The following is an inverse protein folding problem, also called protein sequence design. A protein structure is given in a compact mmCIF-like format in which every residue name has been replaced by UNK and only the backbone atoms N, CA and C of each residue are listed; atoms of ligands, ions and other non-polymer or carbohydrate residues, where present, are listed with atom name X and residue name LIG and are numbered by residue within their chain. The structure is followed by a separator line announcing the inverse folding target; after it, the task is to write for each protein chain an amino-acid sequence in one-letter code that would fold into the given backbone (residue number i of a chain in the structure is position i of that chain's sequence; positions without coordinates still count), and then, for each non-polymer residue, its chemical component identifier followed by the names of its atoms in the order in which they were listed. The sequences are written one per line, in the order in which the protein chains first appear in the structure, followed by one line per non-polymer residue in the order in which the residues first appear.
data_IF_437828612397
#
_entry.id   IF_437828612397
#
_cell.length_a   1.000
_cell.length_b   1.000
_cell.length_c   1.000
_cell.angle_alpha   90.00
_cell.angle_beta   90.00
_cell.angle_gamma   90.00
#
_symmetry.space_group_name_H-M   'P 1'
#
loop_
_entity.id
_entity.type
_entity.pdbx_description
1 polymer ?
#
# COMPACT_ATOMS: atom_id res chain seq x y z
N UNK A 1 18.39 7.55 16.18
CA UNK A 1 18.53 6.67 15.35
C UNK A 1 17.01 5.67 16.25
N UNK A 2 16.38 6.41 16.93
CA UNK A 2 15.11 5.28 17.11
C UNK A 2 13.85 5.89 16.80
N UNK A 3 14.02 7.34 16.34
CA UNK A 3 12.63 7.68 15.67
C UNK A 3 12.86 7.69 14.02
N UNK A 4 13.58 7.12 13.10
CA UNK A 4 13.79 6.76 12.24
C UNK A 4 13.25 5.91 11.52
N UNK A 5 13.91 4.76 12.05
CA UNK A 5 13.37 3.28 11.62
C UNK A 5 11.25 3.08 11.09
N UNK A 6 10.72 3.92 11.82
CA UNK A 6 9.34 3.39 11.72
C UNK A 6 8.46 4.43 10.58
N UNK A 7 9.65 5.08 10.10
CA UNK A 7 9.56 6.61 8.81
C UNK A 7 8.98 5.68 7.35
N UNK A 8 9.92 4.70 7.39
CA UNK A 8 10.25 4.17 6.21
C UNK A 8 9.31 2.75 5.33
N UNK A 9 8.70 2.47 6.40
CA UNK A 9 7.67 0.97 6.14
C UNK A 9 6.41 1.88 7.00
N UNK A 10 5.27 2.18 5.26
CA UNK A 10 3.99 2.56 5.71
C UNK A 10 3.31 1.26 5.93
N UNK A 11 3.27 1.08 6.87
CA UNK A 11 1.83 0.42 7.19
C UNK A 11 2.08 -1.12 7.64
N UNK A 12 3.48 -1.24 8.57
CA UNK A 12 3.77 -2.35 9.37
C UNK A 12 2.85 -2.97 10.27
N UNK A 13 1.84 -3.48 10.30
CA UNK A 13 0.96 -3.95 11.07
C UNK A 13 1.40 -5.21 11.76
N UNK A 14 1.06 -5.61 13.19
CA UNK A 14 1.22 -6.97 13.67
C UNK A 14 -0.07 -7.57 13.59
N UNK A 15 -0.13 -8.73 12.53
CA UNK A 15 -1.46 -9.71 12.11
C UNK A 15 -1.17 -10.56 13.47
N UNK A 16 0.07 -11.08 13.50
CA UNK A 16 -0.32 -12.15 14.87
C UNK A 16 0.84 -12.54 15.64
N UNK A 17 0.77 -12.66 16.57
CA UNK A 17 2.01 -12.52 17.89
C UNK A 17 1.47 -13.73 18.36
N UNK A 18 2.50 -14.70 18.44
CA UNK A 18 2.38 -16.08 19.68
C UNK A 18 3.76 -16.03 20.48
N UNK A 19 3.43 -16.09 21.60
CA UNK A 19 4.64 -16.22 22.60
C UNK A 19 4.30 -17.42 23.30
N UNK A 20 5.79 -18.54 23.21
CA UNK A 20 5.53 -19.73 23.62
C UNK A 20 7.05 -19.77 24.89
N UNK A 21 7.04 -20.45 25.86
CA UNK A 21 8.00 -20.61 26.85
C UNK A 21 8.46 -22.21 25.73
N UNK A 22 9.99 -21.87 25.99
CA UNK A 22 10.86 -22.86 25.35
C UNK A 22 11.53 -23.39 26.83
N UNK A 23 11.85 -23.01 27.72
CA UNK A 23 12.15 -23.21 29.06
C UNK A 23 12.09 -22.26 29.89
N UNK A 24 12.56 -22.61 31.54
CA UNK A 24 12.73 -21.85 32.80
C UNK A 24 13.03 -20.33 32.47
N UNK A 25 13.75 -20.10 31.79
CA UNK A 25 14.24 -18.91 31.21
C UNK A 25 14.67 -18.53 29.95
N UNK A 26 13.37 -18.89 28.82
CA UNK A 26 13.23 -19.23 27.28
C UNK A 26 12.38 -18.82 26.84
N UNK A 27 11.87 -17.70 26.52
CA UNK A 27 10.85 -17.36 25.37
C UNK A 27 10.80 -17.00 24.03
N UNK A 28 10.30 -18.16 23.22
CA UNK A 28 10.52 -17.51 21.91
C UNK A 28 8.79 -16.89 21.40
N UNK A 29 9.33 -15.89 20.64
CA UNK A 29 7.63 -14.73 20.20
C UNK A 29 8.25 -15.03 18.53
N UNK A 30 6.97 -15.54 18.27
CA UNK A 30 6.59 -15.50 16.99
C UNK A 30 5.77 -14.07 16.29
N UNK A 31 6.49 -13.64 15.51
CA UNK A 31 5.82 -12.36 14.97
C UNK A 31 5.56 -13.04 13.46
N UNK A 32 4.00 -12.25 12.62
CA UNK A 32 3.97 -11.82 11.49
C UNK A 32 3.37 -10.37 11.18
N UNK A 33 4.01 -9.66 10.13
CA UNK A 33 3.83 -8.88 10.28
C UNK A 33 3.30 -8.77 8.49
N UNK A 34 2.61 -7.30 8.11
CA UNK A 34 2.73 -7.04 6.57
C UNK A 34 3.09 -5.59 6.56
N UNK A 35 3.55 -5.11 5.63
CA UNK A 35 3.50 -3.67 5.19
C UNK A 35 4.08 -3.67 3.40
N UNK A 36 4.26 -1.88 3.88
CA UNK A 36 5.12 -1.60 2.26
C UNK A 36 6.53 -0.64 2.37
N UNK A 37 7.70 -0.70 1.77
CA UNK A 37 8.42 -0.12 2.03
C UNK A 37 8.42 1.15 1.48
N UNK A 38 8.59 2.29 1.46
CA UNK A 38 8.37 3.84 0.47
C UNK A 38 9.78 3.92 0.09
N UNK A 39 10.78 3.98 0.93
CA UNK A 39 12.17 4.28 0.67
C UNK A 39 12.96 3.37 1.36
N UNK A 40 13.96 2.88 0.56
CA UNK A 40 15.21 1.83 1.25
C UNK A 40 15.66 1.96 2.73
N UNK A 41 14.77 1.14 3.31
CA UNK A 41 14.91 0.93 4.86
C UNK A 41 16.12 0.00 4.74
N UNK A 42 15.72 -1.14 4.37
CA UNK A 42 16.79 -2.20 4.21
C UNK A 42 16.59 -3.14 3.10
N UNK A 43 18.10 -3.78 2.71
CA UNK A 43 18.08 -4.13 1.29
C UNK A 43 17.27 -5.61 1.13
N UNK A 44 16.41 -5.98 2.22
CA UNK A 44 15.57 -7.48 2.11
C UNK A 44 14.36 -6.62 2.48
N UNK A 45 13.93 -5.70 2.24
CA UNK A 45 12.73 -5.10 2.16
C UNK A 45 12.16 -4.89 0.63
N UNK A 46 11.85 -5.18 -0.39
CA UNK A 46 11.65 -4.42 -1.21
C UNK A 46 10.93 -3.42 -1.40
N UNK A 47 11.71 -2.27 -2.10
CA UNK A 47 10.87 -0.64 -2.16
C UNK A 47 9.45 -0.98 -3.03
N UNK A 48 8.49 -0.46 -2.50
CA UNK A 48 7.20 -0.52 -3.04
C UNK A 48 6.35 -1.65 -3.44
N UNK A 49 7.11 -2.34 -2.59
CA UNK A 49 6.13 -3.85 -3.14
C UNK A 49 5.40 -4.27 -1.19
N UNK A 50 4.36 -4.73 -1.29
CA UNK A 50 3.27 -5.47 -0.13
C UNK A 50 4.36 -6.41 0.02
N UNK A 51 4.88 -6.84 1.21
CA UNK A 51 5.35 -8.16 1.96
C UNK A 51 4.92 -8.42 2.89
N UNK A 52 4.94 -9.52 3.11
CA UNK A 52 4.40 -10.73 4.52
C UNK A 52 5.75 -11.26 5.18
N UNK A 53 6.04 -11.66 6.13
CA UNK A 53 7.26 -11.37 6.97
C UNK A 53 7.09 -12.58 8.41
N UNK A 54 7.55 -13.71 8.46
CA UNK A 54 7.37 -14.04 9.75
C UNK A 54 8.81 -13.84 10.45
N UNK A 55 8.94 -13.14 12.03
CA UNK A 55 10.20 -13.21 12.40
C UNK A 55 10.12 -14.04 13.89
N UNK A 56 10.99 -14.58 14.11
CA UNK A 56 11.25 -15.27 15.23
C UNK A 56 11.94 -14.97 16.11
N UNK A 57 11.43 -14.20 17.74
CA UNK A 57 12.73 -14.20 18.63
C UNK A 57 12.97 -14.92 19.45
N UNK A 58 14.09 -15.34 20.11
CA UNK A 58 14.23 -16.05 20.76
C UNK A 58 14.64 -15.23 22.02
N UNK A 59 14.34 -15.08 23.34
CA UNK A 59 14.69 -14.33 23.90
C UNK A 59 14.53 -15.46 25.36
N UNK A 60 15.96 -15.46 25.88
CA UNK A 60 16.77 -15.61 27.29
C UNK A 60 16.36 -14.24 28.31
N UNK A 61 16.19 -14.60 29.66
CA UNK A 61 15.84 -14.01 30.93
C UNK A 61 16.80 -14.45 31.75
N UNK A 62 17.41 -12.99 32.35
CA UNK A 62 18.27 -13.48 33.58
C UNK A 62 17.16 -14.20 34.91
N UNK A 63 17.77 -14.46 36.42
CA UNK A 63 16.86 -14.65 37.22
C UNK A 63 15.99 -13.95 37.88
N UNK A 64 16.26 -12.19 37.28
CA UNK A 64 15.15 -11.43 37.57
C UNK A 64 13.99 -11.03 36.43
N UNK A 65 14.19 -12.47 35.96
CA UNK A 65 12.83 -12.31 34.72
C UNK A 65 13.01 -11.33 33.18
N UNK A 66 14.29 -10.46 33.17
CA UNK A 66 14.28 -9.69 32.75
C UNK A 66 15.29 -9.91 31.08
N UNK A 67 15.21 -10.14 30.06
CA UNK A 67 15.70 -10.13 28.83
C UNK A 67 17.06 -10.39 28.84
N UNK A 68 18.02 -10.91 28.99
CA UNK A 68 19.58 -11.06 29.00
C UNK A 68 20.11 -10.77 27.29
N UNK A 69 19.28 -11.61 26.40
CA UNK A 69 19.69 -12.25 25.03
C UNK A 69 18.44 -12.30 24.54
N UNK A 70 18.48 -11.23 23.43
CA UNK A 70 16.97 -11.72 22.41
C UNK A 70 17.84 -11.63 20.80
N UNK A 71 17.71 -12.83 20.28
CA UNK A 71 18.38 -13.64 19.28
C UNK A 71 16.99 -13.55 18.13
N UNK A 72 17.13 -12.82 17.42
CA UNK A 72 16.32 -12.43 15.98
C UNK A 72 16.42 -13.23 14.63
N UNK A 73 15.45 -14.23 14.28
CA UNK A 73 15.81 -14.74 13.22
C UNK A 73 14.69 -14.27 12.43
N UNK A 74 14.90 -14.23 11.27
CA UNK A 74 14.21 -13.84 9.76
C UNK A 74 13.47 -14.83 8.96
N UNK A 75 12.48 -15.23 8.90
CA UNK A 75 12.08 -16.02 7.92
C UNK A 75 11.56 -15.35 6.88
N UNK A 76 12.22 -15.14 5.62
CA UNK A 76 11.57 -14.09 4.29
C UNK A 76 10.84 -15.15 3.61
N UNK A 77 9.66 -15.53 4.04
CA UNK A 77 8.22 -16.10 3.37
C UNK A 77 8.02 -14.96 2.41
N UNK A 78 8.68 -14.53 1.51
CA UNK A 78 7.83 -13.58 0.31
C UNK A 78 6.85 -13.85 -0.64
N UNK A 79 6.00 -14.25 0.26
CA UNK A 79 4.42 -14.19 -0.56
C UNK A 79 4.39 -13.20 -1.25
N UNK A 80 4.54 -12.81 -2.17
CA UNK A 80 3.75 -11.59 -2.93
C UNK A 80 2.60 -11.84 -3.16
N UNK A 81 1.81 -10.81 -2.46
CA UNK A 81 0.45 -10.52 -1.78
C UNK A 81 -0.04 -10.90 -3.86
N UNK A 82 -0.55 -11.38 -4.59
CA UNK A 82 -1.21 -12.25 -5.68
C UNK A 82 -1.80 -10.68 -5.89
N UNK A 83 -1.53 -9.73 -7.11
CA UNK A 83 -2.02 -8.72 -7.75
C UNK A 83 -3.68 -8.17 -7.43
N UNK A 84 -3.92 -9.49 -7.53
CA UNK A 84 -5.55 -9.74 -8.07
C UNK A 84 -6.27 -9.40 -6.74
N UNK A 85 -5.59 -9.85 -5.25
CA UNK A 85 -6.31 -9.34 -3.87
C UNK A 85 -6.70 -7.99 -3.45
N UNK A 86 -5.59 -7.18 -3.75
CA UNK A 86 -5.40 -5.85 -3.84
C UNK A 86 -6.13 -4.77 -4.17
N UNK A 87 -6.55 -5.25 -5.67
CA UNK A 87 -7.30 -4.16 -6.66
C UNK A 87 -8.69 -4.10 -6.08
N UNK A 88 -9.32 -5.41 -5.53
CA UNK A 88 -10.96 -4.65 -5.60
C UNK A 88 -11.23 -4.19 -3.79
N UNK A 89 -9.60 -3.96 -2.74
CA UNK A 89 -10.01 -3.02 -2.06
C UNK A 89 -9.70 -1.64 -2.42
N UNK A 90 -8.57 -1.85 -3.26
CA UNK A 90 -8.20 -0.36 -4.01
C UNK A 90 -9.29 0.31 -4.68
N UNK A 91 -9.77 -0.25 -5.81
CA UNK A 91 -11.38 0.24 -6.42
C UNK A 91 -12.17 0.53 -5.50
N UNK A 92 -12.41 0.09 -3.75
CA UNK A 92 -13.49 0.29 -3.33
C UNK A 92 -13.27 1.84 -2.66
N UNK A 93 -12.07 2.38 -2.24
CA UNK A 93 -11.45 3.45 -1.93
C UNK A 93 -11.06 4.41 -2.68
N UNK A 94 -10.94 4.24 -4.35
CA UNK A 94 -10.29 5.14 -5.23
C UNK A 94 -10.41 6.56 -5.45
N UNK A 95 -11.71 6.96 -5.53
CA UNK A 95 -12.31 8.16 -5.24
C UNK A 95 -11.06 9.17 -3.85
N UNK A 96 -11.66 8.63 -2.98
CA UNK A 96 -10.57 9.06 -1.65
C UNK A 96 -9.65 9.29 -1.98
N UNK A 97 -8.39 8.11 -2.14
CA UNK A 97 -7.50 7.90 -2.70
C UNK A 97 -6.51 8.79 -3.66
N UNK A 98 -6.92 8.32 -4.60
CA UNK A 98 -6.95 9.55 -6.10
C UNK A 98 -6.39 11.09 -5.37
N UNK A 99 -7.13 11.75 -4.32
CA UNK A 99 -7.15 13.12 -4.36
C UNK A 99 -5.61 13.07 -3.22
N UNK A 100 -4.87 12.18 -2.94
CA UNK A 100 -3.77 12.43 -1.92
C UNK A 100 -2.31 11.99 -2.28
N UNK A 101 -1.49 12.73 -1.57
CA UNK A 101 -0.19 12.42 -2.28
C UNK A 101 0.48 10.90 -2.55
N UNK A 102 0.16 9.82 -2.05
CA UNK A 102 0.62 8.39 -1.51
C UNK A 102 -0.72 7.98 -2.79
N UNK A 103 -2.07 8.04 -2.06
CA UNK A 103 -3.18 7.70 -2.31
C UNK A 103 -3.05 8.09 -4.18
N UNK A 104 -2.78 9.09 -4.84
CA UNK A 104 -2.79 8.75 -6.51
C UNK A 104 -1.54 7.85 -6.89
N UNK A 105 -0.45 7.85 -6.18
CA UNK A 105 0.38 6.65 -6.80
C UNK A 105 -0.11 5.78 -6.63
N UNK A 106 -0.97 4.92 -5.52
CA UNK A 106 -0.96 3.80 -5.55
C UNK A 106 -2.11 3.26 -6.12
N UNK A 107 -2.92 4.35 -6.67
CA UNK A 107 -4.22 4.33 -7.81
C UNK A 107 -3.56 4.14 -9.46
N UNK A 108 -2.97 4.55 -9.39
CA UNK A 108 -1.79 4.80 -10.82
C UNK A 108 -1.11 3.13 -11.03
N UNK A 109 -0.27 3.06 -10.24
CA UNK A 109 0.28 1.75 -10.09
C UNK A 109 -0.41 0.51 -10.53
N UNK A 110 -1.55 0.80 -9.47
CA UNK A 110 -2.63 -0.55 -9.29
C UNK A 110 -3.04 -0.43 -11.23
N UNK A 111 -3.15 0.82 -11.69
CA UNK A 111 -3.94 0.55 -13.11
C UNK A 111 -2.64 0.17 -14.28
N UNK A 112 -1.43 0.72 -14.30
CA UNK A 112 -0.37 -0.30 -14.55
C UNK A 112 -0.29 -1.90 -14.22
N UNK A 113 -0.60 -2.33 -13.42
CA UNK A 113 -0.23 -3.20 -12.91
C UNK A 113 -1.24 -4.26 -13.20
N UNK A 114 -2.63 -3.87 -13.41
CA UNK A 114 -3.91 -4.56 -13.92
C UNK A 114 -3.79 -5.08 -15.19
N UNK A 115 -3.96 -6.30 -15.14
CA UNK A 115 -3.68 -7.29 -16.18
C UNK A 115 -4.88 -7.36 -17.51
N UNK A 116 -5.57 -6.88 -17.41
CA UNK A 116 -7.11 -7.11 -18.13
C UNK A 116 -8.03 -5.37 -17.68
N UNK A 117 -8.61 -4.67 -19.03
CA UNK A 117 -9.36 -4.05 -18.75
C UNK A 117 -10.58 -4.16 -17.79
N UNK A 118 -10.95 -5.25 -17.95
CA UNK A 118 -11.93 -5.06 -16.79
C UNK A 118 -11.30 -4.53 -15.23
N UNK A 119 -10.27 -4.95 -15.14
CA UNK A 119 -9.55 -4.17 -13.81
C UNK A 119 -9.60 -3.13 -12.97
N UNK A 120 -9.03 -2.61 -15.00
CA UNK A 120 -8.67 -1.02 -15.10
C UNK A 120 -10.37 -0.50 -14.62
N UNK A 121 -11.52 -0.97 -15.37
CA UNK A 121 -12.58 -0.47 -15.45
C UNK A 121 -12.67 -0.32 -13.53
N UNK A 122 -12.36 -0.81 -13.03
CA UNK A 122 -12.91 -1.41 -11.65
C UNK A 122 -12.55 -0.28 -10.65
N UNK A 123 -11.21 -0.23 -11.09
CA UNK A 123 -10.43 0.73 -10.30
C UNK A 123 -10.86 2.40 -10.15
N UNK A 124 -11.09 2.64 -11.69
CA UNK A 124 -11.75 3.96 -12.67
C UNK A 124 -13.45 4.23 -12.34
N UNK A 125 -14.07 3.22 -11.83
CA UNK A 125 -15.38 3.19 -11.55
C UNK A 125 -15.68 4.25 -10.34
N UNK A 126 -15.22 4.05 -9.45
CA UNK A 126 -15.55 5.43 -8.28
C UNK A 126 -14.88 6.33 -8.55
N UNK A 127 -14.40 7.18 -9.46
CA UNK A 127 -14.04 8.32 -9.97
C UNK A 127 -15.24 9.31 -10.28
N UNK A 128 -16.31 8.37 -10.24
CA UNK A 128 -17.11 9.24 -11.24
C UNK A 128 -18.03 9.57 -10.16
N UNK A 129 -18.22 10.96 -10.66
CA UNK A 129 -18.90 11.65 -9.42
C UNK A 129 -18.28 12.70 -8.55
N UNK A 130 -16.70 12.82 -8.72
CA UNK A 130 -15.55 13.50 -8.63
C UNK A 130 -14.39 13.62 -9.25
N UNK A 131 -15.06 13.83 -10.59
CA UNK A 131 -13.84 14.33 -11.72
C UNK A 131 -13.76 15.67 -11.51
N UNK A 132 -14.41 16.40 -11.67
CA UNK A 132 -14.20 18.30 -11.41
C UNK A 132 -13.20 18.40 -9.98
N UNK A 133 -13.59 17.52 -8.70
CA UNK A 133 -12.60 18.07 -7.54
C UNK A 133 -11.10 17.36 -7.94
N UNK A 134 -11.02 16.28 -8.22
CA UNK A 134 -10.10 15.43 -8.79
C UNK A 134 -9.41 16.44 -9.84
N UNK A 135 -9.70 16.88 -10.92
CA UNK A 135 -9.35 17.61 -12.00
C UNK A 135 -7.82 18.90 -10.91
N UNK A 136 -9.27 19.43 -10.09
CA UNK A 136 -8.53 20.51 -9.33
C UNK A 136 -7.63 20.25 -8.33
N UNK A 137 -7.43 18.94 -8.07
CA UNK A 137 -6.57 18.47 -6.95
C UNK A 137 -4.87 18.46 -7.72
N UNK A 138 -3.56 18.65 -6.71
CA UNK A 138 -2.65 18.45 -7.46
C UNK A 138 -2.21 17.10 -7.09
N UNK A 139 -3.04 16.25 -7.05
CA UNK A 139 -2.78 15.17 -7.11
C UNK A 139 -3.75 14.06 -7.94
N UNK A 140 -4.84 14.56 -7.73
CA UNK A 140 -5.86 13.60 -8.61
C UNK A 140 -5.93 13.59 -9.76
N UNK A 141 -5.30 14.95 -10.69
CA UNK A 141 -5.48 15.62 -11.62
C UNK A 141 -4.56 14.43 -13.05
N UNK A 142 -3.40 13.62 -12.29
CA UNK A 142 -2.51 12.73 -12.86
C UNK A 142 -3.44 11.46 -12.48
N UNK A 143 -3.96 11.27 -11.84
CA UNK A 143 -5.13 9.69 -11.71
C UNK A 143 -5.85 10.11 -13.01
N UNK A 144 -6.64 10.76 -13.61
CA UNK A 144 -7.39 11.50 -14.76
C UNK A 144 -6.57 11.05 -15.87
N UNK A 145 -5.87 11.83 -15.89
CA UNK A 145 -4.55 11.77 -16.74
C UNK A 145 -4.19 10.87 -17.74
N UNK A 146 -3.57 9.45 -16.31
CA UNK A 146 -3.27 8.44 -16.44
C UNK A 146 -4.70 7.57 -17.44
N UNK A 147 -5.94 7.84 -16.50
CA UNK A 147 -7.10 7.02 -16.92
C UNK A 147 -6.95 7.69 -18.66
N UNK A 148 -6.99 8.28 -18.91
CA UNK A 148 -7.04 8.50 -20.70
C UNK A 148 -6.04 8.28 -21.45
N UNK A 149 -4.60 8.01 -20.75
CA UNK A 149 -3.37 7.12 -21.28
C UNK A 149 -3.60 5.67 -21.25
N UNK A 150 -4.38 5.41 -20.74
CA UNK A 150 -3.99 3.60 -19.98
C UNK A 150 -5.75 3.04 -20.79
N UNK A 151 -6.98 3.59 -20.58
CA UNK A 151 -7.80 3.42 -20.80
C UNK A 151 -8.33 3.56 -22.29
N UNK A 152 -9.56 2.86 -22.95
CA UNK A 152 -10.24 2.96 -24.50
C UNK A 152 -11.02 4.41 -23.77
N UNK A 153 -10.99 5.53 -24.82
CA UNK A 153 -12.40 6.00 -25.24
C UNK A 153 -13.57 5.72 -24.55
N UNK A 154 -14.45 4.80 -24.51
CA UNK A 154 -15.60 4.42 -24.47
C UNK A 154 -15.65 4.38 -22.69
N UNK A 155 -14.30 4.13 -21.83
CA UNK A 155 -14.40 3.87 -20.43
C UNK A 155 -14.04 5.05 -19.81
N UNK A 156 -13.48 6.32 -20.46
CA UNK A 156 -12.98 7.65 -19.84
C UNK A 156 -13.77 8.43 -20.16
N UNK A 157 -14.63 8.33 -20.84
CA UNK A 157 -16.05 8.99 -21.58
C UNK A 157 -16.52 9.93 -20.68
N UNK A 158 -16.32 9.16 -19.23
CA UNK A 158 -17.23 9.77 -18.03
C UNK A 158 -16.66 11.46 -17.66
N UNK A 159 -15.02 11.44 -18.08
CA UNK A 159 -14.12 12.66 -17.78
C UNK A 159 -14.71 13.29 -18.46
N UNK A 160 -14.65 13.72 -19.85
CA UNK A 160 -14.97 14.51 -20.55
C UNK A 160 -16.63 14.94 -20.34
N UNK A 161 -17.20 14.25 -20.14
CA UNK A 161 -18.91 14.88 -19.91
C UNK A 161 -19.07 14.95 -18.28
N UNK A 162 -18.55 14.71 -17.28
CA UNK A 162 -18.55 15.11 -16.02
C UNK A 162 -17.81 17.05 -15.98
N UNK A 163 -16.65 16.86 -16.45
CA UNK A 163 -15.79 18.13 -17.27
C UNK A 163 -16.60 19.21 -17.84
N UNK A 164 -18.11 18.77 -18.85
CA UNK A 164 -18.66 19.73 -19.60
C UNK A 164 -19.39 20.74 -18.46
N UNK A 165 -19.23 21.87 -18.45
CA UNK A 165 -19.44 23.64 -18.46
C UNK A 165 -18.13 24.05 -17.05
N UNK A 166 -17.51 22.64 -16.85
CA UNK A 166 -15.87 23.11 -16.01
C UNK A 166 -14.75 23.31 -16.93
N UNK A 167 -14.80 23.08 -18.07
CA UNK A 167 -13.60 22.35 -19.07
C UNK A 167 -12.55 23.53 -19.16
N UNK A 168 -13.03 25.23 -19.00
CA UNK A 168 -12.23 26.33 -19.18
C UNK A 168 -11.36 26.37 -17.72
N UNK A 169 -12.25 25.84 -16.68
CA UNK A 169 -11.32 26.48 -15.39
C UNK A 169 -10.37 24.76 -15.51
N UNK A 170 -10.80 24.17 -15.66
CA UNK A 170 -9.91 22.91 -15.59
C UNK A 170 -8.40 22.88 -16.24
N UNK A 171 -8.54 23.63 -17.34
CA UNK A 171 -7.45 23.65 -18.51
C UNK A 171 -6.74 25.13 -18.00
N UNK A 172 -7.01 26.22 -17.01
CA UNK A 172 -6.17 27.32 -16.92
C UNK A 172 -5.71 26.92 -15.51
N UNK A 173 -5.40 25.65 -15.29
CA UNK A 173 -5.02 24.79 -14.18
C UNK A 173 -3.40 24.02 -14.64
#
# INVERSE_FOLDING_TARGET
MRAELLRAIPDLEVQQLEVSERGPSETEAVMQWAGTQVGLFHQMFPVGRAVRWLVRASIKSDRSGRASQIDFRFEAHAEMLQEDANLAGLSQSAALLAGTATGSRLVQDAMRAASTEQQRAALIAPLRGHVRDLAASPHGNHVLQQCVVLLPASQVRFVAEELQGGAVEAAQH
#
